data_IF_772106850312
#
_entry.id   IF_772106850312
#
_cell.length_a   1.000
_cell.length_b   1.000
_cell.length_c   1.000
_cell.angle_alpha   90.00
_cell.angle_beta   90.00
_cell.angle_gamma   90.00
#
_symmetry.space_group_name_H-M   'P 1'
#
loop_
_entity.id
_entity.type
_entity.pdbx_description
1 polymer ?
#
# COMPACT_ATOMS: atom_id res chain seq x y z
N UNK A 1 -11.64 13.34 -7.60
CA UNK A 1 -10.91 12.62 -6.75
C UNK A 1 -11.64 11.43 -6.06
N UNK A 2 -11.55 10.42 -5.57
CA UNK A 2 -12.34 9.64 -4.90
C UNK A 2 -11.55 9.10 -3.94
N UNK A 3 -11.74 9.19 -2.90
CA UNK A 3 -10.49 8.60 -1.65
C UNK A 3 -11.75 7.85 -1.09
N UNK A 4 -11.12 6.87 -0.85
CA UNK A 4 -12.18 5.93 0.27
C UNK A 4 -10.81 5.11 1.52
N UNK A 5 -10.41 6.26 1.91
CA UNK A 5 -9.25 5.85 3.04
C UNK A 5 -9.59 6.02 4.77
N UNK A 6 -10.65 6.53 4.85
CA UNK A 6 -11.28 6.49 6.31
C UNK A 6 -13.04 6.68 6.12
N UNK A 7 -13.74 6.57 7.68
CA UNK A 7 -15.06 6.94 7.61
C UNK A 7 -15.90 7.70 6.80
N UNK A 8 -15.75 8.57 5.99
CA UNK A 8 -16.16 9.26 5.08
C UNK A 8 -16.68 8.32 3.78
N UNK A 9 -16.05 7.25 3.79
CA UNK A 9 -16.89 6.28 2.99
C UNK A 9 -17.81 5.63 3.23
N UNK A 10 -18.34 5.96 4.67
CA UNK A 10 -19.94 5.03 5.51
C UNK A 10 -20.85 5.37 4.51
N UNK A 11 -21.27 6.07 3.94
CA UNK A 11 -22.42 6.73 2.94
C UNK A 11 -22.01 5.97 1.43
N UNK A 12 -21.14 5.11 1.14
CA UNK A 12 -20.67 4.28 -0.14
C UNK A 12 -20.38 5.53 -0.92
N UNK A 13 -19.83 6.99 -0.36
CA UNK A 13 -19.34 7.64 -1.50
C UNK A 13 -17.90 8.41 -1.56
N UNK A 14 -17.35 7.88 -0.14
CA UNK A 14 -15.86 8.75 -0.09
C UNK A 14 -16.03 9.93 -0.47
N UNK A 15 -14.72 10.75 -0.38
CA UNK A 15 -14.16 12.38 -0.66
C UNK A 15 -14.16 12.31 -2.24
N UNK A 16 -14.85 13.18 -3.04
CA UNK A 16 -15.53 13.17 -4.80
C UNK A 16 -14.71 14.42 -5.17
N UNK A 17 -14.59 15.59 -4.33
CA UNK A 17 -14.20 16.51 -4.69
C UNK A 17 -12.39 16.79 -3.95
N UNK A 18 -12.57 17.33 -2.80
CA UNK A 18 -11.26 16.91 -1.53
C UNK A 18 -11.69 16.45 -0.71
N UNK A 19 -10.55 15.86 -0.33
CA UNK A 19 -10.53 14.87 0.95
C UNK A 19 -11.16 16.21 2.32
N UNK A 20 -11.96 15.48 2.92
CA UNK A 20 -12.64 16.32 3.87
C UNK A 20 -11.67 16.56 5.37
N UNK A 21 -10.50 15.94 5.41
CA UNK A 21 -9.20 15.89 5.88
C UNK A 21 -8.16 16.62 5.09
N UNK A 22 -8.69 17.49 4.38
CA UNK A 22 -7.59 18.28 3.57
C UNK A 22 -6.91 17.74 2.98
N UNK A 23 -7.03 16.44 2.61
CA UNK A 23 -6.23 15.55 1.38
C UNK A 23 -6.29 16.28 0.11
N UNK A 24 -5.27 16.12 -0.63
CA UNK A 24 -5.27 16.51 -2.40
C UNK A 24 -5.68 15.21 -3.02
N UNK A 25 -6.44 15.52 -4.32
CA UNK A 25 -6.10 14.14 -5.11
C UNK A 25 -5.47 13.23 -5.61
N UNK A 26 -4.29 14.19 -5.47
CA UNK A 26 -2.58 13.47 -6.06
C UNK A 26 -2.35 13.08 -4.84
N UNK A 27 -2.58 13.40 -3.38
CA UNK A 27 -2.10 12.94 -1.95
C UNK A 27 -3.03 11.36 -2.17
N UNK A 28 -3.83 11.43 -2.51
CA UNK A 28 -4.85 10.19 -2.19
C UNK A 28 -4.77 9.31 -3.69
N UNK A 29 -3.99 9.76 -5.13
CA UNK A 29 -3.51 8.64 -5.81
C UNK A 29 -2.20 8.01 -5.47
N UNK A 30 -1.33 8.78 -4.94
CA UNK A 30 0.08 8.69 -4.67
C UNK A 30 -0.16 7.36 -3.49
N UNK A 31 -0.97 7.56 -2.35
CA UNK A 31 -1.32 6.74 -1.65
C UNK A 31 -2.12 5.19 -1.77
N UNK A 32 -3.12 5.85 -2.60
CA UNK A 32 -3.21 4.12 -3.48
C UNK A 32 -2.45 3.23 -3.90
N UNK A 33 -1.45 4.14 -5.05
CA UNK A 33 -0.24 3.11 -5.97
C UNK A 33 0.91 3.13 -4.82
N UNK A 34 1.31 3.36 -3.57
CA UNK A 34 2.16 3.07 -1.95
C UNK A 34 1.55 1.68 -1.51
N UNK A 35 0.03 1.77 -1.22
CA UNK A 35 -0.74 0.43 -1.02
C UNK A 35 -0.59 -0.67 -2.04
N UNK A 36 -0.67 0.09 -3.85
CA UNK A 36 -0.47 -1.52 -4.64
C UNK A 36 1.03 -2.15 -4.45
N UNK A 37 1.99 -1.13 -4.52
CA UNK A 37 3.18 -1.24 -4.57
C UNK A 37 3.77 -2.35 -3.32
N UNK A 38 3.11 -1.64 -2.00
CA UNK A 38 3.31 -2.94 -0.60
C UNK A 38 2.31 -4.33 -0.66
N UNK A 39 1.47 -4.05 -1.68
CA UNK A 39 1.35 -5.54 -2.37
C UNK A 39 2.04 -6.57 -2.73
N UNK A 40 2.61 -5.76 -3.43
CA UNK A 40 3.82 -6.21 -4.15
C UNK A 40 5.09 -7.21 -3.32
N UNK A 41 5.30 -5.99 -2.43
CA UNK A 41 6.07 -6.66 -1.99
C UNK A 41 5.95 -7.78 -0.54
N UNK A 42 4.62 -7.84 -0.20
CA UNK A 42 3.88 -8.51 0.17
C UNK A 42 3.88 -9.94 -0.34
N UNK A 43 3.24 -10.12 -1.49
CA UNK A 43 4.02 -10.90 -2.34
C UNK A 43 5.17 -11.70 -2.85
N UNK A 44 6.18 -10.92 -2.83
CA UNK A 44 7.56 -11.51 -2.84
C UNK A 44 8.39 -11.62 -1.75
N UNK A 45 8.09 -11.45 -0.49
CA UNK A 45 7.95 -11.98 0.67
C UNK A 45 7.75 -13.39 1.10
N UNK A 46 5.96 -13.26 0.87
CA UNK A 46 5.59 -14.55 0.94
C UNK A 46 6.01 -15.55 0.22
N UNK A 47 6.26 -15.57 -1.36
CA UNK A 47 7.05 -16.28 -2.10
C UNK A 47 8.55 -16.93 -1.64
N UNK A 48 9.09 -15.84 -1.22
CA UNK A 48 10.30 -16.21 -0.65
C UNK A 48 10.46 -17.04 0.85
N UNK A 49 9.42 -16.50 1.59
CA UNK A 49 9.79 -17.79 2.91
C UNK A 49 9.03 -19.27 2.56
N UNK A 50 7.98 -19.42 1.41
CA UNK A 50 7.21 -20.60 0.77
C UNK A 50 8.55 -21.57 0.22
N UNK A 51 9.66 -20.39 -0.50
CA UNK A 51 10.92 -21.34 -0.96
C UNK A 51 11.86 -21.95 0.17
N UNK A 52 11.62 -21.32 1.50
CA UNK A 52 12.21 -21.54 2.71
C UNK A 52 13.38 -20.80 3.24
N UNK A 53 13.24 -19.64 2.14
CA UNK A 53 14.06 -17.99 2.90
C UNK A 53 13.49 -17.75 4.13
N UNK A 54 15.01 -17.22 5.27
CA UNK A 54 14.76 -16.30 6.60
C UNK A 54 13.51 -15.42 6.29
N UNK A 55 13.08 -14.79 7.57
CA UNK A 55 12.10 -13.36 7.49
C UNK A 55 13.11 -12.58 7.29
N UNK A 56 12.97 -11.15 6.64
CA UNK A 56 13.56 -10.53 6.37
C UNK A 56 13.13 -9.34 7.71
N UNK A 57 13.37 -9.22 8.82
CA UNK A 57 12.46 -7.80 9.59
C UNK A 57 12.55 -6.19 8.95
N UNK A 58 13.56 -5.82 8.02
CA UNK A 58 13.41 -5.14 7.39
C UNK A 58 12.01 -4.59 5.99
N UNK A 59 11.87 -5.92 5.66
CA UNK A 59 10.74 -5.82 4.95
C UNK A 59 9.41 -5.95 5.54
N UNK A 60 9.63 -6.44 6.61
CA UNK A 60 7.89 -6.44 7.42
C UNK A 60 8.09 -4.99 7.87
N UNK A 61 8.85 -4.15 8.06
CA UNK A 61 8.69 -2.89 8.66
C UNK A 61 8.61 -2.19 7.89
N UNK A 62 9.08 -2.81 6.29
CA UNK A 62 8.69 -1.50 5.30
C UNK A 62 7.18 -1.20 5.22
N UNK A 63 6.24 -2.62 5.03
CA UNK A 63 5.20 -3.01 4.87
C UNK A 63 4.27 -2.02 6.10
N UNK A 64 4.94 -2.46 7.23
CA UNK A 64 3.97 -1.52 8.33
C UNK A 64 4.18 -0.51 8.24
N UNK A 65 5.49 0.66 8.14
CA UNK A 65 5.44 1.82 7.69
C UNK A 65 4.75 2.54 6.58
N UNK A 66 4.62 1.80 5.29
CA UNK A 66 4.36 2.00 4.23
C UNK A 66 2.58 2.17 4.33
N UNK A 67 2.08 0.96 5.18
CA UNK A 67 0.47 1.03 5.75
C UNK A 67 0.21 2.47 6.37
N UNK A 68 0.76 2.46 7.84
CA UNK A 68 0.81 3.83 8.51
C UNK A 68 1.00 4.82 7.57
N UNK A 69 1.50 5.13 6.75
CA UNK A 69 1.60 6.35 6.33
C UNK A 69 0.60 7.04 5.69
N UNK A 70 0.14 5.87 5.14
CA UNK A 70 -1.46 5.58 3.90
C UNK A 70 -2.98 6.27 4.98
N UNK A 71 -2.69 6.00 6.76
CA UNK A 71 -3.65 6.34 7.40
C UNK A 71 -4.21 7.93 7.26
N UNK A 72 -5.43 8.38 7.52
CA UNK A 72 -6.26 9.47 7.68
C UNK A 72 -5.25 10.54 8.57
N UNK A 73 -4.62 11.58 8.35
CA UNK A 73 -3.76 12.34 8.37
C UNK A 73 -2.40 12.41 9.03
N UNK A 74 -1.67 11.29 8.29
CA UNK A 74 -0.42 10.66 9.14
C UNK A 74 0.52 11.66 8.30
N UNK A 75 0.10 11.81 6.83
CA UNK A 75 1.12 11.97 5.67
C UNK A 75 0.47 12.97 4.36
N UNK A 76 0.84 14.01 4.39
CA UNK A 76 0.57 14.55 2.91
C UNK A 76 1.40 15.42 2.51
N UNK A 77 2.68 14.81 2.41
CA UNK A 77 3.88 14.97 1.58
C UNK A 77 4.01 14.17 0.62
N UNK A 78 3.60 14.70 -0.33
CA UNK A 78 3.62 14.07 -2.09
C UNK A 78 5.12 13.11 -2.10
N UNK A 79 6.02 14.48 -1.78
CA UNK A 79 7.32 14.03 -2.22
C UNK A 79 7.54 12.67 -1.48
N UNK A 80 7.18 12.68 -0.19
CA UNK A 80 8.19 11.48 0.52
C UNK A 80 6.80 10.51 0.21
N UNK A 81 5.91 10.60 -0.54
CA UNK A 81 5.08 9.34 -0.52
C UNK A 81 5.81 8.62 -1.83
N UNK A 82 6.12 9.93 -2.93
CA UNK A 82 7.13 9.34 -3.79
C UNK A 82 8.36 9.21 -3.77
N UNK A 83 8.87 9.21 -2.61
CA UNK A 83 10.14 8.65 -2.10
C UNK A 83 9.94 7.05 -1.82
N UNK A 84 8.73 6.84 -1.10
CA UNK A 84 8.73 5.63 -0.30
C UNK A 84 8.03 4.50 -1.24
N UNK A 85 7.73 5.23 -2.60
CA UNK A 85 7.27 4.18 -3.89
C UNK A 85 8.03 3.87 -4.61
N UNK A 86 8.97 4.55 -4.44
CA UNK A 86 10.42 4.18 -5.23
C UNK A 86 11.50 3.32 -4.55
N UNK A 87 11.24 3.57 -3.45
CA UNK A 87 12.16 2.41 -2.19
C UNK A 87 11.55 1.37 -2.45
N UNK A 88 10.32 1.04 -2.12
CA UNK A 88 9.74 0.03 -2.24
C UNK A 88 9.75 -0.95 -3.36
N UNK A 89 9.47 0.06 -5.21
CA UNK A 89 9.89 -0.43 -6.12
C UNK A 89 10.98 -1.38 -6.39
N UNK A 90 12.11 -0.73 -5.89
CA UNK A 90 13.66 -0.98 -5.76
C UNK A 90 14.01 -2.19 -4.98
N UNK A 91 13.21 -2.22 -3.69
CA UNK A 91 13.05 -3.76 -2.85
C UNK A 91 12.37 -4.37 -3.55
N UNK A 92 11.33 -4.52 -4.56
CA UNK A 92 10.13 -4.92 -5.14
C UNK A 92 11.45 -5.97 -6.18
N UNK A 93 12.01 -5.18 -6.82
CA UNK A 93 13.26 -5.45 -8.26
C UNK A 93 14.27 -6.67 -7.88
N UNK A 94 14.92 -6.23 -6.15
CA UNK A 94 15.79 -7.00 -5.62
C UNK A 94 15.17 -8.16 -5.19
N UNK A 95 13.80 -8.57 -4.34
CA UNK A 95 13.75 -9.38 -4.29
C UNK A 95 12.99 -10.04 -5.32
N UNK A 96 12.24 -9.59 -6.50
CA UNK A 96 12.11 -10.41 -7.60
C UNK A 96 13.35 -11.31 -8.36
N UNK A 97 14.17 -10.82 -8.07
CA UNK A 97 15.42 -11.24 -8.77
C UNK A 97 15.96 -13.09 -8.34
N UNK A 98 15.57 -13.03 -6.82
CA UNK A 98 15.87 -13.89 -6.34
C UNK A 98 14.45 -15.06 -6.80
N UNK A 99 13.59 -15.11 -7.01
CA UNK A 99 12.59 -15.77 -6.81
C UNK A 99 12.34 -16.88 -8.15
N UNK A 100 12.62 -18.05 -8.25
CA UNK A 100 12.76 -18.77 -9.44
C UNK A 100 11.21 -19.30 -10.09
N UNK A 101 10.99 -19.01 -10.67
CA UNK A 101 9.44 -19.85 -11.49
C UNK A 101 8.12 -19.82 -10.71
N UNK A 102 8.34 -18.01 -9.53
CA UNK A 102 7.17 -18.24 -8.89
C UNK A 102 5.89 -17.10 -10.04
N UNK A 103 4.83 -17.77 -9.60
CA UNK A 103 3.59 -16.82 -10.30
C UNK A 103 3.88 -15.99 -9.67
N UNK A 104 3.25 -14.44 -10.00
CA UNK A 104 3.39 -13.03 -9.81
C UNK A 104 2.26 -12.15 -10.14
N UNK A 105 2.02 -11.43 -9.49
CA UNK A 105 1.08 -10.39 -9.41
C UNK A 105 1.08 -9.58 -10.25
N UNK A 106 0.29 -8.39 -11.19
CA UNK A 106 0.94 -7.56 -11.54
C UNK A 106 1.33 -6.54 -10.45
N UNK A 107 0.81 -6.17 -9.01
CA UNK A 107 1.50 -5.37 -8.23
C UNK A 107 3.14 -6.15 -8.03
N UNK A 108 3.70 -7.13 -8.11
CA UNK A 108 4.32 -7.70 -7.84
C UNK A 108 5.40 -7.54 -8.96
N UNK A 109 5.30 -7.39 -10.19
CA UNK A 109 5.71 -7.18 -11.06
C UNK A 109 6.14 -6.14 -11.80
N UNK A 110 5.03 -5.05 -11.33
CA UNK A 110 5.37 -3.27 -11.73
C UNK A 110 6.63 -2.45 -11.24
N UNK A 111 7.18 -2.39 -12.29
CA UNK A 111 8.88 -1.48 -11.90
C UNK A 111 8.73 0.03 -11.75
N UNK A 112 7.35 0.65 -11.52
CA UNK A 112 7.29 1.99 -12.06
C UNK A 112 6.95 2.35 -12.94
N UNK A 113 7.25 1.91 -14.13
CA UNK A 113 7.38 2.28 -15.83
C UNK A 113 5.93 3.14 -15.51
N UNK A 114 5.92 4.16 -17.02
CA UNK A 114 4.48 4.53 -16.69
C UNK A 114 4.15 5.68 -16.43
N UNK A 115 2.84 6.32 -16.53
CA UNK A 115 2.56 7.28 -16.22
C UNK A 115 1.78 7.37 -14.29
N UNK A 116 2.24 7.69 -13.51
CA UNK A 116 2.07 7.25 -11.61
C UNK A 116 0.49 7.86 -11.48
N UNK A 117 0.36 8.63 -12.54
CA UNK A 117 -1.72 9.22 -12.07
C UNK A 117 -2.26 8.14 -12.55
N UNK A 118 -2.44 7.87 -14.18
CA UNK A 118 -2.73 6.90 -15.01
C UNK A 118 -2.68 5.21 -14.00
N UNK A 119 -1.65 4.90 -13.80
CA UNK A 119 -1.55 4.00 -12.89
C UNK A 119 -1.94 4.01 -11.56
N UNK A 120 -2.20 5.00 -10.52
CA UNK A 120 -3.44 4.87 -9.73
C UNK A 120 -4.20 4.77 -9.69
N UNK A 121 -4.82 5.41 -10.95
CA UNK A 121 -6.24 5.22 -11.26
C UNK A 121 -6.91 3.81 -11.38
N UNK A 122 -5.89 2.87 -13.09
CA UNK A 122 -5.97 1.88 -12.59
C UNK A 122 -6.00 0.57 -11.79
N UNK A 123 -5.15 1.08 -10.48
CA UNK A 123 -5.03 0.28 -9.53
C UNK A 123 -5.76 0.78 -7.96
N UNK A 124 -6.45 1.68 -8.03
CA UNK A 124 -7.07 2.23 -7.01
C UNK A 124 -8.10 1.51 -6.88
N UNK A 125 -9.02 2.03 -5.44
CA UNK A 125 -10.46 1.26 -4.92
C UNK A 125 -11.74 1.15 -6.10
N UNK A 126 -11.82 1.71 -6.69
CA UNK A 126 -12.83 1.44 -7.75
C UNK A 126 -12.28 0.79 -9.29
N UNK A 127 -11.21 0.14 -8.75
CA UNK A 127 -10.87 -0.82 -10.58
C UNK A 127 -10.96 -2.30 -10.30
N UNK A 128 -11.47 -2.66 -8.97
CA UNK A 128 -12.59 -3.19 -9.07
C UNK A 128 -13.98 -3.43 -9.02
N UNK A 129 -14.30 -4.15 -9.75
CA UNK A 129 -15.71 -3.67 -10.48
C UNK A 129 -16.56 -4.50 -9.52
N UNK A 130 -16.41 -5.41 -9.23
CA UNK A 130 -17.07 -6.33 -7.80
C UNK A 130 -17.22 -5.78 -7.09
N UNK A 131 -18.84 -5.07 -7.03
CA UNK A 131 -18.58 -4.45 -4.99
C UNK A 131 -18.69 -4.79 -3.95
N UNK A 132 -18.52 -6.33 -4.10
CA UNK A 132 -18.64 -7.44 -2.79
C UNK A 132 -17.40 -7.84 -2.48
N UNK A 133 -16.23 -7.91 -3.36
CA UNK A 133 -14.96 -7.93 -3.73
C UNK A 133 -14.47 -7.23 -3.21
N UNK A 134 -14.91 -5.62 -3.83
CA UNK A 134 -14.07 -4.20 -3.60
C UNK A 134 -14.61 -3.76 -2.10
N UNK A 135 -15.53 -4.10 -1.58
CA UNK A 135 -15.95 -4.22 -0.19
C UNK A 135 -15.14 -4.80 0.51
N UNK A 136 -14.88 -6.40 0.54
CA UNK A 136 -13.85 -7.35 1.49
C UNK A 136 -12.80 -6.65 1.12
N UNK A 137 -12.32 -6.69 0.30
CA UNK A 137 -11.14 -6.24 0.16
C UNK A 137 -10.65 -4.52 0.79
N UNK A 138 -11.06 -4.02 1.14
CA UNK A 138 -11.05 -2.44 1.12
C UNK A 138 -11.24 -2.47 2.82
N UNK A 139 -12.20 -3.58 3.56
CA UNK A 139 -12.13 -3.97 4.83
C UNK A 139 -11.26 -4.88 5.55
N UNK A 140 -10.49 -5.65 4.79
CA UNK A 140 -9.48 -6.12 4.87
C UNK A 140 -7.96 -5.09 4.94
N UNK A 141 -7.62 -4.31 3.92
CA UNK A 141 -6.47 -3.17 3.83
C UNK A 141 -6.78 -2.26 4.82
N UNK A 142 -8.36 -1.76 4.91
CA UNK A 142 -8.52 -0.87 6.57
C UNK A 142 -7.63 -1.60 7.58
N UNK A 143 -8.00 -2.69 8.42
CA UNK A 143 -7.86 -3.89 9.21
C UNK A 143 -6.17 -3.67 8.97
N UNK A 144 -5.70 -4.40 8.16
CA UNK A 144 -4.28 -4.01 8.13
C UNK A 144 -3.41 -2.75 8.41
N UNK A 145 -4.13 -1.64 8.33
CA UNK A 145 -3.88 -0.69 8.39
C UNK A 145 -3.84 0.19 9.69
N UNK A 146 -4.82 -0.31 10.15
CA UNK A 146 -4.97 -0.28 11.99
C UNK A 146 -4.15 -1.08 12.80
N UNK A 147 -3.74 -1.99 12.25
CA UNK A 147 -2.68 -2.64 13.22
C UNK A 147 -1.22 -2.24 12.85
N UNK A 148 -0.57 -1.89 11.56
CA UNK A 148 0.15 -0.68 10.80
C UNK A 148 0.26 0.01 11.98
N UNK A 149 -0.47 0.77 12.42
CA UNK A 149 -0.53 1.86 13.01
C UNK A 149 0.13 1.53 14.86
N UNK A 150 -0.74 0.32 15.08
CA UNK A 150 -0.32 0.01 16.25
C UNK A 150 1.22 -0.37 16.55
N UNK A 151 1.72 -1.41 15.52
CA UNK A 151 3.09 -1.87 15.53
C UNK A 151 3.56 -0.91 14.91
N UNK A 152 3.61 0.30 14.68
CA UNK A 152 4.74 1.83 14.23
C UNK A 152 4.60 2.03 15.69
N UNK A 153 4.14 2.47 16.42
CA UNK A 153 4.08 2.60 17.53
C UNK A 153 4.58 2.08 18.71
N UNK A 154 4.83 0.68 18.53
CA UNK A 154 5.42 -0.58 19.82
C UNK A 154 6.58 -0.72 18.73
N UNK A 155 7.44 -0.23 17.58
CA UNK A 155 8.44 -0.07 17.05
C UNK A 155 9.07 1.34 17.56
N UNK A 156 8.43 2.48 17.35
CA UNK A 156 8.54 3.59 18.18
C UNK A 156 9.44 3.88 20.13
N UNK A 157 8.67 3.06 20.44
CA UNK A 157 9.00 2.72 21.60
C UNK A 157 9.78 1.77 22.27
N UNK A 158 10.74 0.83 21.25
CA UNK A 158 11.62 0.00 21.26
C UNK A 158 11.20 -1.32 21.76
N UNK A 159 9.94 -1.75 21.86
CA UNK A 159 9.36 -3.00 22.13
C UNK A 159 8.94 -3.93 20.94
N UNK A 160 9.86 -4.78 20.79
CA UNK A 160 9.01 -5.61 19.25
C UNK A 160 8.35 -6.26 20.13
N UNK A 161 7.90 -6.82 18.90
CA UNK A 161 6.13 -7.35 19.27
C UNK A 161 6.88 -8.94 19.29
#
# INVERSE_FOLDING_TARGET
MFCYQCQETAGCTGCTRAGVCGKSARTAALQDLLVYVTRGLCQLTTALRNQGEAIIPEDDRLVTENLFVTITNANFDDDALQARIRATLERNAALRSRLDGAWLSAAARWDGSGDWDDKAQAVGVLSTADEDIRSLRELITYGLKGMAAYNHHVNAYGKSA
#
